data_IF_313551144818
#
_entry.id   IF_313551144818
#
_cell.length_a   1.000
_cell.length_b   1.000
_cell.length_c   1.000
_cell.angle_alpha   90.00
_cell.angle_beta   90.00
_cell.angle_gamma   90.00
#
_symmetry.space_group_name_H-M   'P 1'
#
loop_
_entity.id
_entity.type
_entity.pdbx_description
1 polymer ?
#
# COMPACT_ATOMS: atom_id res chain seq x y z
N UNK A 1 -21.36 14.49 14.45
CA UNK A 1 -20.78 15.87 15.26
C UNK A 1 -20.08 15.89 16.78
N UNK A 2 -20.61 14.79 17.84
CA UNK A 2 -20.10 14.35 19.30
C UNK A 2 -18.53 13.90 19.07
N UNK A 3 -18.51 12.94 18.11
CA UNK A 3 -17.22 12.12 18.01
C UNK A 3 -16.05 13.05 17.34
N UNK A 4 -15.89 13.96 16.31
CA UNK A 4 -14.86 14.78 15.89
C UNK A 4 -14.19 15.63 16.82
N UNK A 5 -14.99 16.78 17.64
CA UNK A 5 -14.84 17.08 18.99
C UNK A 5 -13.62 15.83 20.04
N UNK A 6 -13.85 14.37 19.89
CA UNK A 6 -13.16 14.03 20.64
C UNK A 6 -11.74 13.35 20.06
N UNK A 7 -11.71 13.24 18.92
CA UNK A 7 -10.68 13.28 18.25
C UNK A 7 -9.26 14.24 17.72
N UNK A 8 -9.91 15.18 17.67
CA UNK A 8 -8.96 16.55 17.42
C UNK A 8 -8.41 17.04 19.23
N UNK A 9 -9.43 16.43 20.10
CA UNK A 9 -8.84 16.82 21.11
C UNK A 9 -7.88 16.09 22.01
N UNK A 10 -8.09 14.28 21.59
CA UNK A 10 -6.82 13.31 21.98
C UNK A 10 -5.35 13.58 21.22
N UNK A 11 -5.55 14.16 19.67
CA UNK A 11 -4.52 14.49 18.76
C UNK A 11 -4.00 15.18 19.45
N UNK A 12 -4.40 16.79 19.93
CA UNK A 12 -3.96 17.96 20.43
C UNK A 12 -3.17 17.88 21.95
N UNK A 13 -3.60 16.90 21.95
CA UNK A 13 -3.39 16.31 23.59
C UNK A 13 -1.73 15.43 23.33
N UNK A 14 -2.00 14.62 22.36
CA UNK A 14 -0.96 13.86 22.49
C UNK A 14 0.30 14.60 21.73
N UNK A 15 0.15 15.46 20.70
CA UNK A 15 0.88 16.62 20.25
C UNK A 15 1.90 16.99 21.52
N UNK A 16 0.45 18.24 22.61
CA UNK A 16 1.92 18.57 23.58
C UNK A 16 2.57 17.73 24.45
N UNK A 17 1.92 16.54 24.81
CA UNK A 17 2.87 15.24 25.37
C UNK A 17 3.80 15.31 24.87
N UNK A 18 4.26 15.10 23.65
CA UNK A 18 5.28 14.50 22.87
C UNK A 18 6.01 15.76 22.74
N UNK A 19 5.81 16.63 22.76
CA UNK A 19 6.24 18.40 22.64
C UNK A 19 6.98 18.68 24.36
N UNK A 20 6.54 17.91 25.53
CA UNK A 20 6.63 17.95 26.60
C UNK A 20 8.20 16.87 26.88
N UNK A 21 7.50 15.62 26.62
CA UNK A 21 9.00 14.60 25.82
C UNK A 21 10.07 14.85 25.78
N UNK A 22 10.01 16.26 24.52
CA UNK A 22 11.24 16.24 23.84
C UNK A 22 11.95 17.77 24.75
N UNK A 23 10.93 18.68 25.46
CA UNK A 23 11.63 19.58 25.71
C UNK A 23 12.40 19.04 27.44
N UNK A 24 11.24 18.16 27.74
CA UNK A 24 12.33 17.23 29.08
C UNK A 24 13.65 16.51 28.71
N UNK A 25 13.60 16.21 27.67
CA UNK A 25 14.85 15.12 26.94
C UNK A 25 15.91 16.52 26.87
N UNK A 26 15.07 17.23 26.53
CA UNK A 26 16.31 18.63 26.16
C UNK A 26 16.81 19.57 27.29
N UNK A 27 16.52 19.82 27.79
CA UNK A 27 16.47 20.03 29.44
C UNK A 27 17.53 18.87 30.33
N UNK A 28 17.35 17.82 30.24
CA UNK A 28 18.31 16.83 31.12
C UNK A 28 19.41 16.56 30.33
N UNK A 29 19.65 16.72 28.63
CA UNK A 29 20.87 16.80 28.41
C UNK A 29 21.91 17.66 28.58
N UNK A 30 21.44 19.29 28.55
CA UNK A 30 22.13 20.14 29.08
C UNK A 30 22.24 20.57 30.76
N UNK A 31 21.11 19.75 31.38
CA UNK A 31 21.85 19.86 32.87
C UNK A 31 22.73 18.69 33.53
N UNK A 32 22.81 18.05 32.40
CA UNK A 32 24.32 17.17 32.70
C UNK A 32 25.18 16.36 31.78
N UNK A 33 25.75 17.31 30.90
CA UNK A 33 26.31 16.72 30.07
C UNK A 33 27.68 15.98 29.94
N UNK A 34 28.00 16.03 31.20
CA UNK A 34 28.73 14.78 31.39
C UNK A 34 28.56 13.46 31.36
N UNK A 35 27.56 13.19 31.62
CA UNK A 35 26.58 12.06 31.64
C UNK A 35 26.22 11.41 30.19
N UNK A 36 26.23 12.41 29.18
CA UNK A 36 25.66 11.92 28.01
C UNK A 36 26.88 12.30 27.11
N UNK A 37 27.57 12.56 27.82
CA UNK A 37 29.39 12.07 26.96
C UNK A 37 29.79 10.81 27.20
N UNK A 38 28.74 10.48 27.61
CA UNK A 38 29.43 8.31 27.73
C UNK A 38 28.42 7.67 26.16
N UNK A 39 29.45 7.31 25.51
CA UNK A 39 29.26 6.59 24.09
C UNK A 39 28.00 6.13 24.61
N UNK A 40 27.78 4.70 24.94
CA UNK A 40 26.38 4.29 25.03
C UNK A 40 25.31 4.94 25.28
N UNK A 41 25.23 6.39 25.92
CA UNK A 41 24.09 6.72 26.46
C UNK A 41 23.63 8.13 25.38
N UNK A 42 25.07 8.45 24.68
CA UNK A 42 24.86 9.27 23.41
C UNK A 42 24.41 8.79 22.42
N UNK A 43 24.64 6.98 22.32
CA UNK A 43 23.72 6.39 21.16
C UNK A 43 22.32 6.30 21.09
N UNK A 44 21.91 5.35 22.71
CA UNK A 44 20.97 5.41 23.12
C UNK A 44 19.86 7.09 23.06
N UNK A 45 20.78 7.84 23.09
CA UNK A 45 19.89 9.38 23.03
C UNK A 45 19.66 9.31 21.65
N UNK A 46 20.72 9.32 20.38
CA UNK A 46 20.76 9.59 19.01
C UNK A 46 19.28 8.57 18.58
N UNK A 47 19.27 7.25 19.15
CA UNK A 47 18.19 6.25 18.66
C UNK A 47 16.44 6.95 19.49
N UNK A 48 17.08 7.65 20.32
CA UNK A 48 15.59 7.88 20.69
C UNK A 48 15.20 9.42 20.10
N UNK A 49 15.79 9.97 19.93
CA UNK A 49 15.80 11.25 19.22
C UNK A 49 15.34 11.14 17.95
N UNK A 50 16.03 10.15 16.95
CA UNK A 50 15.36 9.34 15.96
C UNK A 50 14.06 9.45 15.72
N UNK A 51 13.26 8.50 16.60
CA UNK A 51 12.63 7.47 16.81
C UNK A 51 11.59 8.73 17.44
N UNK A 52 11.94 9.76 18.41
CA UNK A 52 11.01 10.75 18.45
C UNK A 52 10.77 11.98 17.32
N UNK A 53 11.54 12.14 16.45
CA UNK A 53 11.27 13.23 15.37
C UNK A 53 10.34 12.02 14.71
N UNK A 54 10.42 11.44 14.25
CA UNK A 54 9.65 10.33 13.63
C UNK A 54 8.19 10.51 13.63
N UNK A 55 8.12 10.12 15.29
CA UNK A 55 6.68 10.04 16.11
C UNK A 55 6.16 11.55 15.64
N UNK A 56 6.55 12.79 15.76
CA UNK A 56 6.88 14.48 15.90
C UNK A 56 5.98 14.05 14.37
N UNK A 57 6.90 13.92 13.18
CA UNK A 57 6.46 14.32 12.14
C UNK A 57 5.06 13.66 11.46
N UNK A 58 5.09 12.26 12.10
CA UNK A 58 3.28 11.36 11.66
C UNK A 58 2.53 12.33 12.43
N UNK A 59 2.66 13.02 13.66
CA UNK A 59 1.56 13.47 14.25
C UNK A 59 1.65 15.12 14.01
N UNK A 60 2.19 15.45 12.98
CA UNK A 60 2.02 16.82 12.45
C UNK A 60 0.97 16.72 11.30
N UNK A 61 1.21 15.28 10.73
CA UNK A 61 1.14 14.60 9.18
C UNK A 61 0.25 13.65 9.43
N UNK A 62 -0.78 12.82 10.20
CA UNK A 62 -1.43 11.83 10.44
C UNK A 62 -1.90 11.28 8.81
N UNK A 63 -1.69 9.63 8.63
CA UNK A 63 -2.22 9.32 7.15
C UNK A 63 -3.03 8.16 7.75
N UNK A 64 -3.59 7.93 7.53
CA UNK A 64 -4.72 6.51 6.61
C UNK A 64 -4.06 5.71 5.95
N UNK A 65 -2.71 5.00 5.97
CA UNK A 65 -1.96 3.89 5.26
C UNK A 65 -2.70 2.11 5.04
N UNK A 66 -2.85 1.84 3.80
CA UNK A 66 -3.30 1.03 3.31
C UNK A 66 -2.43 0.13 2.40
N UNK A 67 -1.78 -0.95 2.90
CA UNK A 67 -0.47 -1.92 2.39
C UNK A 67 -1.50 -2.87 1.50
N UNK A 68 -0.82 -3.39 0.54
CA UNK A 68 -1.58 -4.42 -0.38
C UNK A 68 -0.39 -5.66 -0.58
N UNK A 69 -0.85 -6.89 0.19
CA UNK A 69 -0.23 -7.68 -0.09
C UNK A 69 -0.25 -9.46 -1.14
N UNK A 70 0.00 -9.91 -0.99
CA UNK A 70 -0.29 -11.28 -1.95
C UNK A 70 0.79 -11.23 -2.92
N UNK A 71 0.90 -12.45 -3.55
CA UNK A 71 1.65 -12.93 -4.92
C UNK A 71 1.65 -12.03 -5.39
N UNK A 72 2.95 -12.40 -6.47
CA UNK A 72 3.50 -11.37 -7.94
C UNK A 72 1.95 -11.05 -8.37
N UNK A 73 1.65 -12.19 -8.87
CA UNK A 73 0.38 -12.51 -10.17
C UNK A 73 -1.07 -12.42 -9.37
N UNK A 74 -1.22 -12.02 -8.06
CA UNK A 74 -3.01 -11.88 -7.38
C UNK A 74 -3.22 -10.94 -8.36
N UNK A 75 -2.83 -9.95 -8.74
CA UNK A 75 -3.56 -8.59 -8.98
C UNK A 75 -3.07 -7.14 -8.40
N UNK A 76 -2.28 -7.55 -7.59
CA UNK A 76 -1.98 -5.98 -6.31
C UNK A 76 -2.49 -4.63 -7.11
N UNK A 77 -0.97 -4.52 -7.72
CA UNK A 77 -1.44 -3.30 -8.79
C UNK A 77 -2.45 -2.91 -9.40
N UNK A 78 -3.22 -3.78 -10.05
CA UNK A 78 -4.73 -3.71 -10.68
C UNK A 78 -5.50 -3.36 -9.36
N UNK A 79 -5.22 -3.56 -8.61
CA UNK A 79 -6.34 -3.41 -7.24
C UNK A 79 -6.05 -2.13 -6.93
N UNK A 80 -4.61 -1.57 -6.65
CA UNK A 80 -3.75 -0.08 -6.08
C UNK A 80 -4.84 1.06 -7.40
N UNK A 81 -4.43 0.82 -8.68
CA UNK A 81 -4.69 1.28 -9.42
C UNK A 81 -6.23 1.73 -9.77
N UNK A 82 -7.41 0.61 -9.19
CA UNK A 82 -8.63 0.88 -9.33
C UNK A 82 -9.41 1.45 -8.07
N UNK A 83 -8.57 1.30 -6.61
CA UNK A 83 -9.13 2.09 -5.52
C UNK A 83 -8.26 3.44 -6.22
N UNK A 84 -6.99 3.80 -6.47
CA UNK A 84 -6.97 5.48 -6.63
C UNK A 84 -7.68 6.01 -7.85
N UNK A 85 -8.43 5.22 -8.86
CA UNK A 85 -8.71 5.93 -9.75
C UNK A 85 -7.84 6.34 -11.04
N UNK A 86 -6.61 5.77 -11.41
CA UNK A 86 -5.74 6.18 -12.06
C UNK A 86 -4.76 5.38 -12.10
N UNK A 87 -4.09 5.14 -13.27
CA UNK A 87 -2.88 4.07 -13.76
C UNK A 87 -1.92 4.42 -13.43
N UNK A 88 -1.22 4.57 -12.48
CA UNK A 88 0.16 4.71 -11.62
C UNK A 88 0.65 3.71 -11.48
N UNK A 89 0.47 2.62 -10.68
CA UNK A 89 1.11 1.27 -10.55
C UNK A 89 1.25 0.44 -11.60
N UNK A 90 2.61 0.24 -11.88
CA UNK A 90 2.51 -0.99 -13.22
C UNK A 90 1.79 -2.62 -12.84
N UNK A 91 0.76 -2.63 -14.11
CA UNK A 91 -0.17 -3.34 -14.15
C UNK A 91 0.41 -4.58 -15.26
N UNK A 92 1.66 -4.60 -15.91
CA UNK A 92 1.82 -5.88 -17.28
C UNK A 92 1.80 -7.87 -16.63
N UNK A 93 2.51 -8.05 -17.66
CA UNK A 93 1.91 -9.53 -17.37
C UNK A 93 3.20 -10.07 -16.93
N UNK A 94 4.72 -9.68 -16.15
CA UNK A 94 5.95 -10.03 -15.71
C UNK A 94 5.75 -9.17 -14.11
N UNK A 95 7.04 -9.74 -13.37
CA UNK A 95 6.92 -10.16 -11.95
C UNK A 95 7.80 -8.22 -12.31
N UNK A 96 7.04 -7.21 -12.39
CA UNK A 96 7.48 -5.93 -12.14
C UNK A 96 7.52 -5.18 -11.30
N UNK A 97 6.82 -5.88 -10.03
CA UNK A 97 6.59 -4.99 -8.81
C UNK A 97 7.75 -5.84 -7.63
N UNK A 98 8.50 -5.40 -7.69
CA UNK A 98 10.24 -5.73 -7.47
C UNK A 98 10.38 -4.39 -6.41
N UNK A 99 9.84 -3.04 -6.00
CA UNK A 99 10.07 -2.16 -5.54
C UNK A 99 9.16 -1.66 -4.62
N UNK A 100 9.07 -0.91 -3.95
CA UNK A 100 7.61 -0.22 -2.82
C UNK A 100 7.69 1.04 -3.69
N UNK A 101 6.24 0.83 -3.90
CA UNK A 101 5.41 2.25 -4.44
C UNK A 101 4.64 2.80 -3.35
N UNK A 102 4.60 4.00 -3.42
CA UNK A 102 3.53 4.37 -1.97
C UNK A 102 2.61 5.94 -3.27
N UNK A 103 1.82 5.94 -3.03
CA UNK A 103 0.80 6.85 -3.34
C UNK A 103 -0.04 7.35 -2.63
N UNK A 104 0.75 8.70 -2.34
CA UNK A 104 0.06 9.63 -1.36
C UNK A 104 -1.00 10.84 -2.21
N UNK A 105 -1.75 10.76 -1.38
CA UNK A 105 -2.87 12.17 -1.88
C UNK A 105 -2.07 13.67 -1.93
N UNK A 106 -2.42 14.08 -2.83
CA UNK A 106 -1.59 15.49 -2.79
C UNK A 106 -2.96 16.26 -4.31
N UNK A 107 -3.17 17.97 -4.15
CA UNK A 107 -2.85 18.25 -5.21
C UNK A 107 -1.77 18.42 -5.72
N UNK A 108 -0.68 18.46 -5.80
CA UNK A 108 0.30 18.51 -6.29
C UNK A 108 0.85 17.41 -6.97
N UNK A 109 0.92 16.97 -8.12
CA UNK A 109 2.01 15.91 -9.21
C UNK A 109 3.52 15.83 -8.72
N UNK A 110 3.73 14.85 -8.05
CA UNK A 110 5.48 14.92 -7.49
C UNK A 110 5.61 13.14 -8.22
N UNK A 111 6.69 13.15 -8.16
CA UNK A 111 7.66 11.71 -8.17
C UNK A 111 8.82 12.35 -7.16
N UNK A 112 9.21 11.12 -5.99
CA UNK A 112 10.28 11.07 -5.92
C UNK A 112 10.86 9.42 -5.92
N UNK A 113 11.77 9.49 -6.19
CA UNK A 113 12.73 7.95 -6.80
C UNK A 113 13.93 8.21 -5.07
N UNK A 114 13.85 7.57 -3.94
CA UNK A 114 14.75 7.77 -3.28
C UNK A 114 15.92 7.39 -3.54
N UNK A 115 16.83 7.93 -3.20
CA UNK A 115 18.71 7.61 -3.40
C UNK A 115 18.75 6.27 -2.72
N UNK A 116 19.18 4.78 -3.39
CA UNK A 116 19.36 3.66 -2.80
C UNK A 116 20.67 3.45 -2.95
N UNK A 117 21.31 2.85 -2.02
CA UNK A 117 22.79 2.37 -2.70
C UNK A 117 23.67 1.55 -3.92
N UNK A 118 23.89 2.04 -4.16
CA UNK A 118 24.52 1.29 -5.62
C UNK A 118 23.50 1.43 -6.78
N UNK A 119 22.44 2.64 -6.39
CA UNK A 119 21.64 2.54 -7.28
C UNK A 119 21.75 2.35 -9.15
N UNK A 120 20.96 1.46 -9.89
CA UNK A 120 21.74 1.34 -11.24
C UNK A 120 20.71 2.58 -12.25
N UNK A 121 19.25 2.65 -11.48
CA UNK A 121 18.26 3.35 -11.94
C UNK A 121 18.09 4.85 -11.70
N UNK A 122 17.51 5.53 -11.95
CA UNK A 122 17.01 7.25 -11.91
C UNK A 122 16.54 7.22 -10.68
N UNK A 123 17.14 8.00 -9.70
CA UNK A 123 17.04 8.52 -8.37
C UNK A 123 16.90 10.39 -8.57
N UNK A 124 16.17 10.60 -7.76
CA UNK A 124 15.69 12.16 -7.69
C UNK A 124 13.53 12.48 -7.29
N UNK A 125 13.71 13.71 -8.05
CA UNK A 125 12.43 14.58 -7.65
C UNK A 125 11.82 15.14 -8.85
N UNK A 126 10.63 14.83 -9.19
CA UNK A 126 9.83 15.63 -10.48
C UNK A 126 8.78 15.77 -10.01
N UNK A 127 8.36 16.95 -10.98
CA UNK A 127 7.04 17.87 -10.28
C UNK A 127 6.22 18.17 -12.07
N UNK A 128 5.11 17.67 -12.16
CA UNK A 128 4.32 18.48 -13.06
C UNK A 128 3.86 17.46 -14.11
N UNK A 129 4.21 16.13 -13.34
CA UNK A 129 4.17 14.68 -14.63
C UNK A 129 2.93 14.77 -14.58
N UNK A 130 2.34 13.73 -15.74
CA UNK A 130 1.08 13.94 -16.05
C UNK A 130 1.10 12.01 -15.56
N UNK A 131 -0.32 11.15 -15.71
CA UNK A 131 0.00 10.17 -15.16
C UNK A 131 0.35 8.90 -16.14
N UNK A 132 0.60 9.33 -17.42
CA UNK A 132 1.34 7.94 -18.47
C UNK A 132 2.63 8.47 -17.80
N UNK A 133 3.04 9.99 -17.33
CA UNK A 133 4.68 10.06 -17.46
C UNK A 133 5.10 9.33 -16.19
N UNK A 134 4.17 9.42 -15.27
CA UNK A 134 4.30 8.69 -13.64
C UNK A 134 4.52 7.65 -13.94
N UNK A 135 3.62 6.60 -14.67
CA UNK A 135 3.84 5.40 -15.02
C UNK A 135 4.76 4.51 -15.88
N UNK A 136 5.33 5.74 -16.72
CA UNK A 136 6.46 5.31 -17.57
C UNK A 136 7.74 5.32 -16.47
N UNK A 137 7.81 6.11 -15.92
CA UNK A 137 8.91 6.71 -15.11
C UNK A 137 9.41 5.66 -14.12
N UNK A 138 8.04 5.34 -13.15
CA UNK A 138 7.98 4.20 -12.37
C UNK A 138 8.21 2.86 -13.08
N UNK A 139 7.57 2.36 -14.18
CA UNK A 139 7.62 1.37 -14.84
C UNK A 139 9.45 1.06 -15.14
N UNK A 140 9.67 2.08 -15.70
CA UNK A 140 11.57 2.14 -16.31
C UNK A 140 12.13 1.80 -15.17
N UNK A 141 11.95 2.02 -14.18
CA UNK A 141 12.70 1.89 -12.56
C UNK A 141 12.58 0.74 -12.49
N UNK A 142 11.07 0.19 -11.97
CA UNK A 142 11.38 -1.20 -11.52
C UNK A 142 11.48 -2.54 -12.81
N UNK A 143 11.58 -1.62 -13.93
CA UNK A 143 11.69 -2.88 -14.85
C UNK A 143 13.94 -3.08 -14.87
N UNK A 144 14.62 -1.91 -14.50
CA UNK A 144 16.09 -1.59 -14.34
C UNK A 144 16.40 -2.09 -13.08
N UNK A 145 15.49 -2.11 -11.84
CA UNK A 145 15.21 -3.00 -11.09
C UNK A 145 15.56 -4.38 -10.75
N UNK A 146 14.56 -4.84 -11.38
CA UNK A 146 14.30 -6.16 -11.69
C UNK A 146 15.20 -6.94 -12.23
N UNK A 147 16.17 -6.45 -13.58
CA UNK A 147 17.15 -6.98 -14.29
C UNK A 147 18.64 -6.51 -13.67
N UNK A 148 18.52 -5.73 -12.73
CA UNK A 148 19.42 -5.52 -12.09
C UNK A 148 19.58 -6.50 -11.10
N UNK A 149 19.01 -7.08 -10.06
CA UNK A 149 18.66 -7.82 -9.18
C UNK A 149 19.11 -9.05 -9.22
N UNK A 150 18.34 -9.38 -10.55
CA UNK A 150 19.23 -11.31 -11.34
C UNK A 150 20.51 -11.39 -11.19
N UNK A 151 21.44 -10.57 -11.42
CA UNK A 151 23.06 -10.39 -11.38
C UNK A 151 23.56 -10.12 -9.64
N UNK A 152 22.69 -9.31 -8.80
CA UNK A 152 23.13 -9.08 -7.39
C UNK A 152 22.01 -8.85 -6.57
N UNK A 153 22.20 -8.77 -5.56
CA UNK A 153 21.18 -7.94 -4.49
C UNK A 153 21.34 -6.82 -4.35
N UNK A 154 20.43 -5.98 -4.61
CA UNK A 154 20.12 -4.78 -4.34
C UNK A 154 19.19 -4.28 -3.47
N UNK A 155 18.95 -2.95 -3.02
CA UNK A 155 17.75 -2.47 -1.96
C UNK A 155 16.61 -2.33 -2.75
N UNK A 156 15.68 -2.54 -3.07
CA UNK A 156 14.42 -2.38 -3.86
C UNK A 156 13.90 -0.79 -3.43
N UNK A 157 13.18 -0.53 -4.88
CA UNK A 157 13.59 1.60 -4.83
C UNK A 157 12.65 1.41 -3.95
N UNK A 158 12.85 2.63 -3.41
CA UNK A 158 11.64 3.68 -2.98
C UNK A 158 10.90 4.51 -3.77
N UNK A 159 9.69 4.39 -3.84
CA UNK A 159 9.02 5.45 -5.05
C UNK A 159 8.06 6.22 -4.47
N UNK A 160 7.71 7.28 -4.53
CA UNK A 160 6.90 7.76 -4.24
C UNK A 160 5.93 8.65 -4.88
N UNK A 161 4.89 8.49 -4.97
CA UNK A 161 3.92 9.43 -6.16
C UNK A 161 2.96 10.43 -5.46
N UNK A 162 2.87 11.50 -5.39
CA UNK A 162 2.21 12.51 -5.12
C UNK A 162 1.28 13.08 -5.30
N UNK A 163 -0.18 12.27 -5.89
CA UNK A 163 -0.87 12.59 -6.70
C UNK A 163 -2.98 12.47 -6.14
N UNK A 164 -3.89 13.35 -6.71
CA UNK A 164 -4.95 13.06 -6.60
C UNK A 164 -5.74 11.87 -6.60
N UNK A 165 -5.53 10.99 -5.22
CA UNK A 165 -6.26 9.76 -5.77
C UNK A 165 -7.92 9.41 -5.19
N UNK A 166 -8.85 8.88 -5.84
CA UNK A 166 -10.52 8.54 -5.41
C UNK A 166 -10.93 8.92 -4.28
N UNK A 167 -9.79 7.74 -3.45
CA UNK A 167 -10.51 7.61 -1.79
C UNK A 167 -10.59 8.85 -1.05
N UNK A 168 -9.81 9.56 -1.74
CA UNK A 168 -9.15 10.99 -0.59
C UNK A 168 -9.65 12.33 -1.29
N UNK A 169 -10.03 11.92 -2.27
CA UNK A 169 -11.21 13.22 -3.28
C UNK A 169 -12.73 13.16 -2.81
N UNK A 170 -13.15 11.89 -2.73
CA UNK A 170 -14.46 11.87 -1.97
C UNK A 170 -14.29 11.58 -0.64
N UNK A 171 -14.37 12.01 -0.65
CA UNK A 171 -14.71 11.89 1.23
C UNK A 171 -15.55 11.19 2.31
N UNK A 172 -16.57 10.68 1.01
CA UNK A 172 -17.69 10.08 1.91
C UNK A 172 -17.27 8.68 1.22
N UNK A 173 -16.58 7.98 0.78
CA UNK A 173 -16.22 6.55 0.68
C UNK A 173 -15.07 6.21 2.11
N UNK A 174 -14.10 7.00 2.28
CA UNK A 174 -13.30 6.63 3.57
C UNK A 174 -14.32 7.15 4.91
N UNK A 175 -14.87 8.29 5.11
CA UNK A 175 -15.33 8.35 5.97
C UNK A 175 -14.49 9.19 7.57
N UNK A 176 -13.24 9.40 6.64
CA UNK A 176 -11.94 9.56 7.89
C UNK A 176 -12.37 11.25 7.98
N UNK A 177 -11.93 11.92 8.93
CA UNK A 177 -11.73 12.95 9.80
C UNK A 177 -10.82 13.56 8.97
N UNK A 178 -10.86 15.43 8.97
CA UNK A 178 -10.36 16.28 8.35
C UNK A 178 -9.13 16.16 8.70
N UNK A 179 -7.86 16.53 7.96
CA UNK A 179 -6.56 16.54 8.37
C UNK A 179 -5.74 15.23 8.30
N UNK A 180 -6.59 14.59 8.15
CA UNK A 180 -5.60 12.95 7.87
C UNK A 180 -5.47 12.81 6.11
N UNK A 181 -4.46 12.43 6.65
CA UNK A 181 -4.12 12.05 4.73
C UNK A 181 -4.31 10.44 4.29
N UNK A 182 -4.31 10.16 3.03
CA UNK A 182 -4.47 9.10 2.42
C UNK A 182 -3.27 8.72 1.55
N UNK A 183 -2.57 7.63 1.98
CA UNK A 183 -1.76 6.68 1.36
C UNK A 183 -2.15 5.30 1.09
N UNK A 184 -1.84 5.03 -0.43
CA UNK A 184 -1.73 3.76 -0.39
C UNK A 184 -0.68 3.16 -1.15
N UNK A 185 -0.05 1.31 -0.59
CA UNK A 185 1.71 1.16 -0.70
C UNK A 185 1.46 -0.05 -1.48
N UNK A 186 1.85 0.20 -2.62
CA UNK A 186 1.98 -1.33 -3.51
C UNK A 186 3.28 -2.02 -3.34
N UNK A 187 3.18 -2.98 -2.81
CA UNK A 187 4.10 -3.93 -1.99
C UNK A 187 5.08 -4.50 -3.11
N UNK A 188 6.19 -5.43 -3.27
CA UNK A 188 6.38 -6.04 -4.12
C UNK A 188 5.73 -7.73 -3.97
N UNK A 189 6.15 -9.22 -4.79
CA UNK A 189 5.10 -10.28 -3.88
C UNK A 189 5.71 -10.56 -3.04
N UNK A 190 5.37 -11.42 -1.46
CA UNK A 190 5.59 -11.58 -0.73
C UNK A 190 6.57 -11.94 -0.12
N UNK A 191 7.40 -12.98 -1.70
CA UNK A 191 8.88 -13.88 -1.34
C UNK A 191 9.51 -12.58 -1.71
N UNK A 192 9.82 -11.79 -2.16
CA UNK A 192 10.53 -10.47 -2.48
C UNK A 192 10.44 -10.10 -1.08
N UNK A 193 9.38 -9.71 -0.42
CA UNK A 193 9.12 -8.71 1.05
C UNK A 193 10.03 -9.38 2.11
N UNK A 194 10.34 -11.04 2.18
CA UNK A 194 11.11 -11.50 2.75
C UNK A 194 12.57 -11.45 2.53
N UNK A 195 13.20 -10.83 1.49
CA UNK A 195 14.47 -10.78 1.35
C UNK A 195 15.41 -10.01 1.85
N UNK A 196 16.00 -10.69 3.32
CA UNK A 196 17.02 -9.74 3.97
C UNK A 196 17.38 -8.38 3.76
N UNK A 197 17.58 -8.09 2.49
CA UNK A 197 18.16 -6.89 1.66
C UNK A 197 17.04 -6.04 2.18
N UNK A 198 15.60 -6.11 2.12
CA UNK A 198 14.14 -5.36 1.52
C UNK A 198 13.32 -5.41 3.09
N UNK A 199 13.63 -6.28 3.91
CA UNK A 199 12.64 -6.55 5.07
C UNK A 199 12.82 -5.40 5.78
N UNK A 200 13.76 -4.72 6.61
CA UNK A 200 13.94 -3.71 7.19
C UNK A 200 13.26 -2.18 6.54
N UNK A 201 13.55 -1.92 5.47
CA UNK A 201 12.49 -0.88 5.28
C UNK A 201 11.41 -1.09 5.02
N UNK A 202 10.43 -2.54 4.57
CA UNK A 202 9.16 -2.47 4.11
C UNK A 202 8.78 -2.61 5.51
N UNK A 203 9.61 -3.08 6.05
CA UNK A 203 8.36 -3.27 7.65
C UNK A 203 8.06 -2.16 8.22
N UNK A 204 9.30 -1.39 8.32
CA UNK A 204 8.57 0.29 8.72
C UNK A 204 7.48 0.89 8.06
N UNK A 205 7.48 0.36 6.86
CA UNK A 205 6.46 0.97 6.07
C UNK A 205 4.85 0.51 6.62
N UNK A 206 4.55 -1.12 6.99
CA UNK A 206 3.74 -1.94 6.83
C UNK A 206 3.49 -2.22 8.00
N UNK A 207 3.73 -1.79 9.18
CA UNK A 207 3.61 -2.01 10.34
C UNK A 207 2.76 -0.97 11.15
N UNK A 208 2.06 -0.45 10.32
CA UNK A 208 1.54 0.95 10.78
C UNK A 208 0.28 0.91 9.39
N UNK A 209 0.17 0.39 8.86
CA UNK A 209 -0.83 -0.20 7.62
C UNK A 209 -1.75 -0.78 7.84
N UNK A 210 -3.07 -0.93 7.22
CA UNK A 210 -4.26 -1.55 6.93
C UNK A 210 -3.76 -2.32 6.12
N UNK A 211 -3.86 -4.14 6.05
CA UNK A 211 -3.36 -4.70 5.11
C UNK A 211 -4.45 -5.19 3.88
N UNK A 212 -4.15 -5.03 2.48
CA UNK A 212 -5.22 -5.95 1.68
C UNK A 212 -4.57 -6.98 0.86
N UNK A 213 -5.04 -8.11 1.56
CA UNK A 213 -4.28 -9.01 0.99
C UNK A 213 -5.00 -9.56 -0.31
N UNK A 214 -4.26 -9.74 -1.48
CA UNK A 214 -4.80 -9.95 -2.60
C UNK A 214 -4.88 -11.50 -2.98
N UNK A 215 -5.48 -12.47 -2.94
CA UNK A 215 -5.67 -13.82 -3.66
C UNK A 215 -5.91 -13.77 -5.26
N UNK A 216 -5.47 -14.65 -5.36
CA UNK A 216 -5.93 -15.03 -7.03
C UNK A 216 -7.32 -16.27 -7.28
N UNK A 217 -8.09 -15.91 -7.53
CA UNK A 217 -9.30 -17.27 -7.46
C UNK A 217 -8.69 -18.59 -8.05
N UNK A 218 -7.83 -18.32 -9.40
CA UNK A 218 -7.36 -19.26 -9.70
C UNK A 218 -6.23 -20.03 -9.45
N UNK A 219 -5.64 -19.75 -8.25
CA UNK A 219 -4.65 -20.20 -7.32
C UNK A 219 -5.12 -20.77 -6.27
N UNK A 220 -6.27 -21.14 -5.80
CA UNK A 220 -6.96 -21.38 -4.37
C UNK A 220 -7.29 -22.74 -4.86
N UNK A 221 -6.40 -23.20 -5.02
CA UNK A 221 -5.84 -25.31 -4.70
C UNK A 221 -5.15 -25.32 -3.04
N UNK A 222 -5.85 -25.84 -2.52
CA UNK A 222 -5.77 -26.53 -1.15
C UNK A 222 -3.65 -26.09 -0.79
N UNK A 223 -2.95 -26.20 -2.24
CA UNK A 223 -1.44 -26.20 -2.10
C UNK A 223 -1.37 -25.10 -1.93
N UNK A 224 -1.26 -24.11 -3.28
CA UNK A 224 -1.34 -22.62 -3.46
C UNK A 224 -1.46 -22.06 -2.17
N UNK A 225 -2.33 -21.95 -1.58
CA UNK A 225 -3.18 -21.33 -0.79
C UNK A 225 -2.47 -21.47 0.65
N UNK A 226 -2.27 -22.93 1.17
CA UNK A 226 -1.27 -22.77 2.40
C UNK A 226 -0.30 -22.34 2.17
N UNK A 227 1.06 -22.44 1.21
CA UNK A 227 1.37 -21.51 0.84
C UNK A 227 1.86 -20.80 1.10
N UNK A 228 0.88 -19.56 0.23
CA UNK A 228 1.03 -18.30 0.29
C UNK A 228 0.24 -18.01 1.76
N UNK A 229 -0.58 -18.48 2.49
CA UNK A 229 -0.78 -18.14 3.83
C UNK A 229 0.32 -18.12 4.99
N UNK A 230 0.97 -19.35 4.54
CA UNK A 230 2.12 -19.64 5.83
C UNK A 230 3.40 -18.40 5.26
N UNK A 231 3.33 -17.90 3.57
CA UNK A 231 4.27 -16.77 3.48
C UNK A 231 3.34 -15.57 4.53
N UNK A 232 1.90 -15.39 4.41
CA UNK A 232 1.88 -14.49 5.09
C UNK A 232 1.96 -14.24 6.15
N UNK A 233 1.50 -15.64 6.96
CA UNK A 233 1.93 -15.58 8.49
C UNK A 233 3.02 -15.52 9.09
N UNK A 234 4.58 -15.44 8.12
CA UNK A 234 5.61 -15.33 8.45
C UNK A 234 5.59 -13.72 8.34
N UNK A 235 4.88 -12.97 7.24
CA UNK A 235 4.96 -11.29 7.07
C UNK A 235 3.96 -11.05 8.45
N UNK A 236 2.76 -11.61 8.91
CA UNK A 236 1.88 -11.56 9.93
C UNK A 236 2.59 -11.04 11.14
N UNK A 237 3.75 -11.99 11.37
CA UNK A 237 4.51 -12.02 13.00
C UNK A 237 5.63 -11.25 12.36
N UNK A 238 6.17 -11.11 11.26
CA UNK A 238 6.86 -9.98 11.21
C UNK A 238 6.28 -8.47 11.03
N UNK A 239 4.90 -8.19 10.95
CA UNK A 239 4.42 -7.26 11.13
C UNK A 239 3.58 -6.87 12.67
N UNK A 240 4.25 -7.75 13.42
CA UNK A 240 4.14 -8.02 15.23
C UNK A 240 2.30 -8.16 15.04
N UNK A 241 1.87 -8.87 14.29
CA UNK A 241 0.19 -9.66 14.86
C UNK A 241 -0.63 -9.02 14.66
N UNK A 242 -0.90 -7.93 14.12
CA UNK A 242 -2.04 -7.08 14.15
C UNK A 242 -2.84 -7.54 12.75
N UNK A 243 -3.49 -8.56 12.78
CA UNK A 243 -4.07 -9.84 12.23
C UNK A 243 -5.86 -9.26 11.82
N UNK A 244 -5.95 -8.41 12.97
CA UNK A 244 -7.24 -7.35 13.50
C UNK A 244 -7.46 -6.14 12.16
N UNK A 245 -6.65 -5.98 11.40
CA UNK A 245 -6.31 -5.20 10.40
C UNK A 245 -6.36 -5.67 8.96
N UNK A 246 -6.87 -6.89 8.55
CA UNK A 246 -6.39 -7.32 7.84
C UNK A 246 -7.48 -7.63 6.57
N UNK A 247 -7.81 -7.13 5.16
CA UNK A 247 -8.87 -7.62 4.68
C UNK A 247 -8.34 -8.41 3.44
N UNK A 248 -9.03 -9.02 3.25
CA UNK A 248 -8.60 -10.52 1.83
C UNK A 248 -9.51 -10.26 0.84
N UNK A 249 -8.58 -9.84 -0.31
CA UNK A 249 -9.59 -9.77 -1.85
C UNK A 249 -9.09 -10.98 -2.32
N UNK A 250 -10.47 -11.78 -2.69
CA UNK A 250 -10.60 -13.13 -3.58
C UNK A 250 -10.73 -12.28 -4.76
N UNK A 251 -9.56 -12.26 -5.73
CA UNK A 251 -9.42 -11.38 -7.03
C UNK A 251 -9.76 -12.19 -8.76
N UNK A 252 -10.14 -12.03 -9.23
CA UNK A 252 -10.58 -12.92 -10.81
C UNK A 252 -11.66 -13.81 -10.85
N UNK A 253 -12.11 -13.10 -9.64
CA UNK A 253 -13.65 -14.10 -9.60
C UNK A 253 -14.55 -14.22 -10.78
N UNK A 254 -14.24 -13.46 -11.70
CA UNK A 254 -14.53 -13.50 -13.28
C UNK A 254 -13.94 -14.85 -14.47
N UNK A 255 -12.80 -15.49 -13.67
CA UNK A 255 -12.23 -16.51 -14.16
C UNK A 255 -12.82 -18.02 -13.76
N UNK A 256 -14.20 -17.65 -12.61
CA UNK A 256 -14.82 -18.83 -12.58
C UNK A 256 -15.37 -19.61 -13.60
N UNK A 257 -15.70 -20.63 -13.70
CA UNK A 257 -16.05 -22.08 -14.77
C UNK A 257 -17.43 -21.91 -14.19
N UNK A 258 -18.39 -22.75 -15.10
CA UNK A 258 -19.42 -23.07 -14.42
C UNK A 258 -19.71 -24.32 -13.66
N UNK A 259 -18.59 -25.14 -13.84
CA UNK A 259 -18.36 -25.93 -13.25
C UNK A 259 -17.79 -26.28 -11.91
N UNK A 260 -17.57 -24.36 -11.23
CA UNK A 260 -17.01 -24.33 -10.11
C UNK A 260 -17.99 -24.20 -8.87
N UNK A 261 -17.90 -24.71 -7.86
CA UNK A 261 -18.49 -24.41 -6.57
C UNK A 261 -18.97 -23.19 -6.72
N UNK A 262 -20.37 -23.13 -6.15
CA UNK A 262 -20.70 -21.77 -5.64
C UNK A 262 -20.15 -20.71 -4.84
N UNK A 263 -19.78 -19.49 -5.64
CA UNK A 263 -19.02 -18.60 -5.05
C UNK A 263 -18.88 -17.92 -3.41
N UNK A 264 -20.09 -18.47 -2.93
CA UNK A 264 -20.27 -18.39 -1.32
C UNK A 264 -19.45 -19.31 -0.91
N UNK A 265 -19.64 -20.49 -1.46
CA UNK A 265 -19.26 -21.31 -0.47
C UNK A 265 -17.68 -21.55 -0.57
N UNK A 266 -17.18 -21.57 -1.78
CA UNK A 266 -16.24 -21.28 -1.99
C UNK A 266 -15.28 -20.11 -1.12
N UNK A 267 -15.41 -18.81 -1.03
CA UNK A 267 -15.44 -17.78 0.11
C UNK A 267 -15.49 -18.84 1.31
N UNK A 268 -16.78 -19.52 1.61
CA UNK A 268 -16.61 -19.88 3.25
C UNK A 268 -15.77 -21.08 3.72
N UNK A 269 -15.17 -21.63 2.63
CA UNK A 269 -14.30 -22.76 2.81
C UNK A 269 -12.80 -22.07 2.98
N UNK A 270 -12.60 -20.25 2.45
CA UNK A 270 -11.24 -20.20 2.09
C UNK A 270 -11.10 -19.16 3.19
N UNK A 271 -12.44 -18.77 4.11
CA UNK A 271 -12.92 -17.88 5.44
C UNK A 271 -12.18 -19.20 6.60
N UNK A 272 -12.45 -20.30 6.46
CA UNK A 272 -11.83 -21.27 7.42
C UNK A 272 -10.61 -21.75 7.43
N UNK A 273 -9.92 -22.25 6.35
CA UNK A 273 -8.49 -22.33 5.80
C UNK A 273 -7.84 -21.01 6.08
N UNK A 274 -8.48 -19.51 5.89
CA UNK A 274 -7.84 -18.29 6.53
C UNK A 274 -7.10 -18.64 7.98
N UNK A 275 -8.59 -18.69 8.73
CA UNK A 275 -8.48 -18.65 9.87
C UNK A 275 -7.79 -20.01 10.63
N UNK A 276 -7.84 -21.22 10.39
CA UNK A 276 -7.11 -21.65 10.77
C UNK A 276 -5.50 -21.72 10.41
N UNK A 277 -4.90 -21.46 8.84
CA UNK A 277 -3.02 -21.04 8.86
C UNK A 277 -2.87 -20.21 9.60
N UNK A 278 -3.48 -18.52 9.82
CA UNK A 278 -3.15 -17.84 10.07
C UNK A 278 -3.83 -17.50 11.71
N UNK A 279 -4.50 -18.85 12.49
CA UNK A 279 -4.99 -18.83 13.73
C UNK A 279 -5.65 -17.70 14.21
N UNK A 280 -6.53 -17.40 13.55
CA UNK A 280 -7.34 -15.93 13.46
C UNK A 280 -8.53 -16.41 15.06
N UNK A 281 -8.38 -15.17 15.22
CA UNK A 281 -9.89 -15.78 16.77
C UNK A 281 -10.76 -16.04 15.99
N UNK A 282 -11.48 -15.15 14.77
CA UNK A 282 -12.59 -15.06 14.19
C UNK A 282 -12.58 -15.18 12.81
N UNK A 283 -13.36 -15.87 12.09
CA UNK A 283 -13.86 -15.31 10.48
C UNK A 283 -13.17 -14.37 9.98
N UNK A 284 -11.96 -14.14 9.07
CA UNK A 284 -11.84 -13.01 8.16
C UNK A 284 -13.13 -12.57 7.28
N UNK A 285 -12.75 -11.36 6.49
CA UNK A 285 -13.47 -10.86 6.01
C UNK A 285 -12.76 -11.26 4.33
N UNK A 286 -13.47 -11.74 4.03
CA UNK A 286 -12.94 -12.14 2.01
C UNK A 286 -13.84 -11.69 1.01
N UNK A 287 -13.60 -10.64 0.57
CA UNK A 287 -14.62 -9.57 -0.54
C UNK A 287 -14.29 -10.36 -1.97
N UNK A 288 -15.07 -10.97 -2.72
CA UNK A 288 -15.16 -11.22 -4.32
C UNK A 288 -15.09 -10.22 -5.06
N UNK A 289 -13.87 -9.89 -5.88
CA UNK A 289 -13.51 -8.76 -6.34
C UNK A 289 -13.19 -9.33 -8.14
N UNK A 290 -13.49 -8.38 -9.18
CA UNK A 290 -12.63 -8.24 -10.36
C UNK A 290 -11.98 -6.97 -10.31
N UNK A 291 -10.78 -6.81 -10.08
CA UNK A 291 -9.77 -5.80 -10.15
C UNK A 291 -9.72 -5.03 -11.71
N UNK A 292 -10.01 -5.92 -12.46
CA UNK A 292 -9.81 -5.49 -14.29
C UNK A 292 -10.66 -4.46 -14.66
N UNK A 293 -12.07 -5.06 -14.27
CA UNK A 293 -13.62 -3.82 -14.39
C UNK A 293 -13.34 -2.95 -13.81
N UNK A 294 -12.81 -3.04 -12.04
CA UNK A 294 -13.09 -1.96 -11.53
C UNK A 294 -12.10 -0.83 -12.15
N UNK A 295 -10.89 -1.01 -12.35
CA UNK A 295 -9.66 -0.61 -12.56
C UNK A 295 -10.02 0.11 -14.11
N UNK A 296 -10.58 0.08 -15.27
CA UNK A 296 -11.13 0.11 -16.19
C UNK A 296 -12.56 0.70 -15.89
N UNK A 297 -13.40 0.92 -15.14
CA UNK A 297 -14.55 2.17 -15.12
C UNK A 297 -13.64 3.13 -14.44
N UNK A 298 -13.25 2.75 -13.14
CA UNK A 298 -12.73 3.99 -12.28
C UNK A 298 -11.36 4.98 -13.09
N UNK A 299 -10.91 4.92 -13.79
CA UNK A 299 -9.31 4.98 -14.25
C UNK A 299 -10.27 5.84 -15.84
N UNK A 300 -11.48 5.58 -16.17
CA UNK A 300 -12.63 6.41 -16.91
C UNK A 300 -12.87 7.36 -16.66
N UNK A 301 -12.78 7.58 -15.53
CA UNK A 301 -13.76 8.38 -14.70
C UNK A 301 -12.76 9.27 -13.69
N UNK A 302 -11.47 8.84 -13.64
CA UNK A 302 -10.70 9.51 -12.81
C UNK A 302 -10.86 9.54 -11.21
N UNK A 303 -10.05 10.56 -10.36
CA UNK A 303 -9.75 9.99 -9.55
C UNK A 303 -10.84 11.50 -8.37
N UNK A 304 -11.73 12.05 -9.29
CA UNK A 304 -12.90 13.15 -9.21
C UNK A 304 -14.23 12.47 -8.39
N UNK A 305 -14.85 13.36 -7.38
CA UNK A 305 -16.14 13.19 -6.85
C UNK A 305 -17.06 12.39 -8.33
N UNK A 306 -17.55 11.18 -7.43
CA UNK A 306 -18.97 10.18 -8.66
C UNK A 306 -19.90 11.15 -8.80
N UNK A 307 -20.24 11.60 -8.02
CA UNK A 307 -21.36 12.81 -8.14
C UNK A 307 -21.15 13.89 -9.32
N UNK A 308 -19.67 14.32 -10.01
CA UNK A 308 -19.04 15.14 -10.47
C UNK A 308 -18.77 14.50 -11.93
N UNK A 309 -18.80 15.86 -12.99
CA UNK A 309 -18.57 15.76 -13.95
C UNK A 309 -16.94 15.17 -14.26
N UNK A 310 -16.48 13.81 -14.82
CA UNK A 310 -15.28 13.26 -15.02
C UNK A 310 -14.29 14.79 -15.64
N UNK A 311 -13.18 15.05 -14.72
CA UNK A 311 -12.09 15.62 -15.34
C UNK A 311 -11.17 14.80 -16.77
N UNK A 312 -11.44 13.90 -16.61
CA UNK A 312 -10.71 12.65 -17.53
C UNK A 312 -11.19 12.78 -19.20
N UNK A 313 -9.99 13.51 -20.44
CA UNK A 313 -10.27 13.67 -21.49
C UNK A 313 -11.17 12.87 -22.40
N UNK A 314 -11.78 12.88 -23.38
CA UNK A 314 -12.94 12.20 -23.58
C UNK A 314 -12.12 10.86 -25.06
N UNK A 315 -10.84 10.96 -24.69
CA UNK A 315 -10.30 10.15 -25.96
C UNK A 315 -9.41 9.11 -24.88
N UNK A 316 -8.72 9.28 -23.53
CA UNK A 316 -8.63 8.60 -22.75
C UNK A 316 -9.70 7.80 -21.66
N UNK A 317 -10.96 8.75 -21.68
CA UNK A 317 -12.11 8.14 -21.02
C UNK A 317 -12.61 6.27 -22.39
N UNK A 318 -12.57 6.73 -23.45
CA UNK A 318 -13.28 6.35 -24.41
C UNK A 318 -11.76 4.80 -24.45
N UNK A 319 -10.79 5.25 -24.52
CA UNK A 319 -9.85 3.97 -24.63
C UNK A 319 -10.08 2.92 -23.37
N UNK A 320 -10.62 3.70 -22.20
CA UNK A 320 -10.30 2.83 -21.20
C UNK A 320 -11.78 2.15 -21.12
N UNK A 321 -13.08 2.63 -21.63
CA UNK A 321 -14.32 2.02 -21.81
C UNK A 321 -14.18 0.84 -23.09
N UNK A 322 -13.51 1.03 -24.05
CA UNK A 322 -13.19 -0.02 -24.79
C UNK A 322 -12.21 -0.94 -24.17
N UNK A 323 -11.10 -0.69 -23.54
CA UNK A 323 -10.11 -1.67 -23.05
C UNK A 323 -11.22 -2.69 -21.76
N UNK A 324 -12.39 -1.75 -21.31
CA UNK A 324 -13.49 -2.70 -20.49
C UNK A 324 -14.56 -3.39 -20.98
N UNK A 325 -14.55 -3.08 -22.35
CA UNK A 325 -15.33 -4.40 -23.12
C UNK A 325 -14.49 -4.88 -23.89
N UNK A 326 -13.53 -5.02 -24.20
CA UNK A 326 -12.40 -5.68 -24.75
C UNK A 326 -11.86 -6.93 -23.70
N UNK A 327 -11.66 -6.41 -23.25
CA UNK A 327 -10.63 -7.51 -22.10
C UNK A 327 -12.19 -7.56 -21.40
N UNK A 328 -13.05 -7.73 -20.45
CA UNK A 328 -14.03 -7.97 -19.69
C UNK A 328 -15.20 -8.58 -20.58
N UNK A 329 -15.41 -8.28 -21.60
CA UNK A 329 -17.15 -8.34 -21.81
C UNK A 329 -17.28 -9.78 -22.33
N UNK A 330 -16.26 -10.53 -23.06
CA UNK A 330 -15.99 -11.74 -23.51
C UNK A 330 -16.08 -12.66 -22.41
N UNK A 331 -16.13 -12.17 -21.25
CA UNK A 331 -16.20 -13.02 -19.59
C UNK A 331 -17.86 -12.66 -19.36
N UNK A 332 -18.27 -11.93 -19.57
CA UNK A 332 -19.73 -11.61 -18.83
C UNK A 332 -21.08 -11.59 -19.54
N UNK A 333 -20.92 -12.53 -20.64
CA UNK A 333 -22.15 -13.36 -20.94
C UNK A 333 -22.09 -14.68 -21.41
N UNK A 334 -20.97 -14.98 -20.55
CA UNK A 334 -21.10 -16.61 -20.25
C UNK A 334 -21.69 -17.22 -18.72
#
# INVERSE_FOLDING_TARGET
MRNNLNIESKLNNTRNLLQELGNSVSNLVNSSPDVFNDPGIQSSLQDFLRVYQEAVQRLKNPSFRIATLGTTSSGKSTIVNALIGRKIAPIEAGEMSGGVLTIQHSQEQKLIIEKTEDAVWDTGEWTGLNDEDLYQRISVVMHSYHDARKKREYVAPQITAQVSILPACNSSLLGLPDGIGVELIDLPGLKSVQDRTNSATIQGQVNKAFSLVALDYMQVDDDHTKRLLEELKKVVEFLQGRTDSMIFILNRVDNRGADDLPLPVRIDKLREEIKEVLSLPELPDVLPFNARLLYYAQCAWGSGSLHEPSTVDQATRAKFLKALFEDCFNRILQ
#
